data_IF_196508653157
#
_entry.id   IF_196508653157
#
_cell.length_a   1.000
_cell.length_b   1.000
_cell.length_c   1.000
_cell.angle_alpha   90.00
_cell.angle_beta   90.00
_cell.angle_gamma   90.00
#
_symmetry.space_group_name_H-M   'P 1'
#
loop_
_entity.id
_entity.type
_entity.pdbx_description
1 polymer ?
#
# COMPACT_ATOMS: atom_id res chain seq x y z
N UNK A 1 -26.64 46.21 -3.43
CA UNK A 1 -25.50 45.87 -3.09
C UNK A 1 -25.01 44.34 -2.83
N UNK A 2 -24.04 43.76 -3.13
CA UNK A 2 -23.98 42.53 -2.96
C UNK A 2 -24.45 41.14 -3.00
N UNK A 3 -25.28 40.47 -3.88
CA UNK A 3 -25.16 39.21 -3.52
C UNK A 3 -24.14 38.62 -5.00
N UNK A 4 -22.72 39.04 -4.55
CA UNK A 4 -20.87 38.92 -5.27
C UNK A 4 -21.40 37.54 -5.93
N UNK A 5 -21.02 36.89 -6.75
CA UNK A 5 -19.97 35.81 -7.26
C UNK A 5 -19.87 34.78 -5.94
N UNK A 6 -20.56 33.96 -5.97
CA UNK A 6 -20.37 32.50 -5.20
C UNK A 6 -19.85 31.80 -5.74
N UNK A 7 -18.59 31.80 -6.35
CA UNK A 7 -17.39 31.16 -7.16
C UNK A 7 -17.55 29.90 -6.13
N UNK A 8 -18.47 29.02 -6.82
CA UNK A 8 -18.32 27.42 -6.19
C UNK A 8 -17.26 27.00 -7.65
N UNK A 9 -16.25 26.71 -7.40
CA UNK A 9 -15.54 26.05 -8.21
C UNK A 9 -15.74 24.38 -7.83
N UNK A 10 -16.81 24.22 -8.45
CA UNK A 10 -17.20 22.91 -8.47
C UNK A 10 -16.31 21.62 -9.11
N UNK A 11 -15.63 20.93 -8.86
CA UNK A 11 -15.21 19.68 -9.16
C UNK A 11 -14.71 19.74 -10.51
N UNK A 12 -13.10 20.46 -10.40
CA UNK A 12 -12.29 19.85 -11.83
C UNK A 12 -11.68 19.07 -10.92
N UNK A 13 -12.18 17.84 -12.13
CA UNK A 13 -11.74 16.79 -12.15
C UNK A 13 -10.46 16.08 -12.77
N UNK A 14 -9.78 15.40 -11.86
CA UNK A 14 -8.85 15.05 -12.27
C UNK A 14 -8.13 14.85 -13.73
N UNK A 15 -8.15 15.35 -14.64
CA UNK A 15 -7.79 15.02 -16.14
C UNK A 15 -7.28 13.98 -15.83
N UNK A 16 -7.29 12.91 -16.87
CA UNK A 16 -7.08 11.36 -16.47
C UNK A 16 -5.92 11.54 -16.91
N UNK A 17 -4.55 11.08 -16.61
CA UNK A 17 -3.43 10.77 -16.33
C UNK A 17 -3.21 9.76 -17.54
N UNK A 18 -2.28 10.77 -18.37
CA UNK A 18 -2.22 9.72 -20.02
C UNK A 18 -1.21 8.35 -19.16
N UNK A 19 -1.66 7.89 -20.57
CA UNK A 19 -1.30 6.45 -19.99
C UNK A 19 0.06 6.35 -20.18
N UNK A 20 1.19 6.01 -19.12
CA UNK A 20 1.99 5.44 -19.24
C UNK A 20 3.27 4.68 -20.24
N UNK A 21 3.88 5.02 -21.29
CA UNK A 21 4.62 4.08 -22.13
C UNK A 21 5.19 2.69 -20.81
N UNK A 22 4.84 1.93 -21.51
CA UNK A 22 5.44 0.81 -20.94
C UNK A 22 6.33 -0.43 -22.33
N UNK A 23 7.49 -0.92 -21.56
CA UNK A 23 8.63 -1.67 -21.91
C UNK A 23 8.92 -2.78 -21.70
N UNK A 24 8.86 -3.76 -22.43
CA UNK A 24 9.43 -5.12 -21.88
C UNK A 24 10.66 -5.45 -21.01
N UNK A 25 10.77 -6.15 -20.62
CA UNK A 25 11.77 -6.33 -19.57
C UNK A 25 12.96 -7.08 -20.67
N UNK A 26 12.58 -7.42 -21.71
CA UNK A 26 13.98 -8.01 -22.62
C UNK A 26 14.69 -6.44 -23.43
N UNK A 27 13.60 -5.75 -23.82
CA UNK A 27 13.79 -4.54 -24.56
C UNK A 27 14.93 -3.97 -23.51
N UNK A 28 14.45 -3.47 -22.38
CA UNK A 28 15.45 -2.86 -21.45
C UNK A 28 16.45 -3.38 -21.28
N UNK A 29 16.63 -4.74 -21.15
CA UNK A 29 18.03 -5.59 -20.99
C UNK A 29 18.85 -5.27 -21.96
N UNK A 30 18.20 -5.40 -23.22
CA UNK A 30 18.68 -5.04 -24.92
C UNK A 30 19.68 -3.75 -24.78
N UNK A 31 19.02 -2.84 -24.43
CA UNK A 31 19.15 -1.33 -24.10
C UNK A 31 20.22 -0.88 -23.40
N UNK A 32 20.27 -1.59 -21.87
CA UNK A 32 21.12 -1.79 -20.96
C UNK A 32 22.92 -2.49 -21.86
N UNK A 33 22.30 -3.83 -22.04
CA UNK A 33 24.01 -4.33 -22.93
C UNK A 33 24.18 -3.23 -24.06
N UNK A 34 23.72 -2.66 -24.96
CA UNK A 34 23.98 -1.89 -25.82
C UNK A 34 24.73 -0.72 -25.08
N UNK A 35 24.41 -0.19 -24.17
CA UNK A 35 25.44 1.20 -22.72
C UNK A 35 26.46 0.29 -22.46
N UNK A 36 26.49 -0.62 -22.01
CA UNK A 36 27.43 -1.44 -21.64
C UNK A 36 28.77 -1.94 -22.29
N UNK A 37 28.42 -2.10 -23.59
CA UNK A 37 29.40 -2.41 -24.57
C UNK A 37 30.65 -1.29 -24.80
N UNK A 38 29.68 0.01 -24.52
CA UNK A 38 30.38 1.52 -24.42
C UNK A 38 31.23 1.96 -26.27
N UNK A 39 29.86 1.21 -27.11
CA UNK A 39 30.39 1.36 -28.52
C UNK A 39 29.07 3.07 -28.49
N UNK A 40 28.48 3.24 -27.88
CA UNK A 40 27.79 4.30 -28.44
C UNK A 40 27.00 5.42 -26.69
N UNK A 41 27.48 6.60 -27.10
CA UNK A 41 26.87 7.20 -25.40
C UNK A 41 25.23 6.96 -25.10
N UNK A 42 25.31 7.61 -24.03
CA UNK A 42 23.66 7.23 -23.75
C UNK A 42 22.53 8.17 -24.54
N UNK A 43 22.94 8.99 -24.38
CA UNK A 43 22.25 10.12 -25.42
C UNK A 43 22.39 9.71 -26.79
N UNK A 44 23.04 9.09 -27.81
CA UNK A 44 23.30 8.46 -28.99
C UNK A 44 22.03 7.55 -28.68
N UNK A 45 21.88 6.02 -27.74
CA UNK A 45 21.34 4.84 -27.37
C UNK A 45 19.81 5.47 -27.85
N UNK A 46 20.07 6.85 -26.41
CA UNK A 46 18.43 7.43 -26.89
C UNK A 46 17.56 7.53 -27.73
N UNK A 47 18.53 8.33 -28.72
CA UNK A 47 18.32 8.63 -30.15
C UNK A 47 17.58 7.78 -30.98
N UNK A 48 19.02 6.58 -30.99
CA UNK A 48 18.25 5.78 -31.73
C UNK A 48 17.31 4.87 -31.70
N UNK A 49 16.53 5.16 -30.31
CA UNK A 49 15.73 3.77 -29.84
C UNK A 49 14.16 4.86 -29.61
N UNK A 50 14.42 6.38 -29.99
CA UNK A 50 13.27 6.82 -29.81
C UNK A 50 12.69 6.62 -27.92
N UNK A 51 14.05 6.91 -26.87
CA UNK A 51 14.12 6.90 -25.83
C UNK A 51 14.64 7.81 -25.52
N UNK A 52 13.77 8.59 -23.83
CA UNK A 52 14.29 9.43 -23.01
C UNK A 52 15.52 9.52 -22.47
N UNK A 53 16.53 10.02 -22.10
CA UNK A 53 17.56 9.66 -21.80
C UNK A 53 17.77 9.29 -20.39
N UNK A 54 17.19 10.51 -19.37
CA UNK A 54 16.72 9.44 -18.04
C UNK A 54 16.13 8.63 -17.98
N UNK A 55 15.48 7.91 -18.94
CA UNK A 55 14.90 6.61 -18.82
C UNK A 55 15.39 5.07 -18.90
N UNK A 56 16.98 5.94 -20.24
CA UNK A 56 18.25 4.75 -19.94
C UNK A 56 19.14 4.66 -19.48
N UNK A 57 19.52 5.94 -18.64
CA UNK A 57 20.08 5.87 -17.43
C UNK A 57 19.73 5.74 -16.08
N UNK A 58 18.25 5.20 -16.08
CA UNK A 58 17.88 4.63 -14.85
C UNK A 58 17.61 2.88 -15.32
N UNK A 59 17.56 2.64 -16.22
CA UNK A 59 17.50 1.05 -16.57
C UNK A 59 18.89 0.93 -16.41
N UNK A 60 20.05 1.48 -16.89
CA UNK A 60 21.68 1.08 -16.74
C UNK A 60 21.48 1.24 -14.99
N UNK A 61 21.35 1.70 -14.12
CA UNK A 61 21.31 1.98 -12.85
C UNK A 61 20.88 1.07 -12.51
N UNK A 62 19.42 0.79 -12.37
CA UNK A 62 18.65 -0.42 -11.97
C UNK A 62 19.47 -1.63 -12.41
N UNK A 63 19.96 -1.98 -13.60
CA UNK A 63 20.65 -3.50 -13.93
C UNK A 63 21.69 -3.24 -12.98
N UNK A 64 22.87 -2.08 -12.83
CA UNK A 64 24.25 -2.26 -12.08
C UNK A 64 23.53 -2.25 -10.22
N UNK A 65 22.17 -2.20 -9.93
CA UNK A 65 21.92 -2.47 -8.57
C UNK A 65 21.58 -3.75 -8.21
N UNK A 66 21.00 -4.25 -9.50
CA UNK A 66 20.46 -6.03 -9.88
C UNK A 66 21.58 -6.89 -9.69
N UNK A 67 22.93 -6.50 -10.37
CA UNK A 67 24.43 -6.95 -10.71
C UNK A 67 24.80 -6.81 -9.39
N UNK A 68 24.95 -6.34 -8.56
CA UNK A 68 25.57 -5.91 -7.60
C UNK A 68 26.51 -5.33 -7.43
N UNK A 69 27.02 -4.21 -8.57
CA UNK A 69 28.23 -3.41 -8.67
C UNK A 69 27.58 -2.11 -7.86
N UNK A 70 26.42 -1.40 -7.16
CA UNK A 70 26.13 -0.69 -7.00
C UNK A 70 25.61 -1.07 -5.52
N UNK A 71 24.90 -0.45 -4.51
CA UNK A 71 24.36 -0.84 -3.39
C UNK A 71 23.61 0.28 -3.25
N UNK A 72 23.72 1.38 -3.72
CA UNK A 72 23.02 2.72 -3.28
C UNK A 72 21.59 2.78 -3.50
N UNK A 73 20.31 1.72 -3.52
CA UNK A 73 19.36 1.27 -4.07
C UNK A 73 19.00 0.39 -3.47
N UNK A 74 17.68 -0.27 -3.49
CA UNK A 74 17.16 -1.88 -3.63
C UNK A 74 16.99 -2.31 -5.41
N UNK A 75 17.55 -3.58 -5.43
CA UNK A 75 17.11 -4.56 -6.43
C UNK A 75 15.71 -4.38 -7.17
N UNK A 76 15.88 -4.68 -8.60
CA UNK A 76 13.89 -4.95 -8.68
C UNK A 76 13.17 -6.28 -7.95
N UNK A 77 14.41 -7.18 -7.60
CA UNK A 77 13.04 -7.98 -7.01
C UNK A 77 13.02 -8.01 -5.56
N UNK A 78 13.52 -7.38 -5.02
CA UNK A 78 13.53 -6.33 -3.68
C UNK A 78 12.34 -5.44 -3.53
N UNK A 79 12.52 -4.25 -4.60
CA UNK A 79 11.38 -3.47 -5.09
C UNK A 79 9.66 -4.26 -5.16
N UNK A 80 9.58 -5.08 -5.82
CA UNK A 80 8.45 -6.20 -5.64
C UNK A 80 8.35 -6.73 -5.08
N UNK A 81 8.92 -7.48 -3.76
CA UNK A 81 8.99 -7.92 -2.58
C UNK A 81 8.39 -7.15 -1.69
N UNK A 82 8.49 -5.59 -1.26
CA UNK A 82 8.19 -5.02 -0.57
C UNK A 82 7.03 -4.31 -1.24
N UNK A 83 6.81 -4.29 -2.61
CA UNK A 83 5.16 -4.02 -2.54
C UNK A 83 4.32 -5.23 -2.65
N UNK A 84 4.61 -6.20 -2.54
CA UNK A 84 3.81 -7.41 -2.29
C UNK A 84 3.15 -7.40 -1.13
N UNK A 85 4.53 -7.37 0.20
CA UNK A 85 4.10 -7.49 1.81
C UNK A 85 3.65 -5.70 1.86
N UNK A 86 3.44 -4.50 1.26
CA UNK A 86 2.96 -3.33 1.61
C UNK A 86 1.30 -3.54 1.64
N UNK A 87 1.14 -4.38 0.09
CA UNK A 87 -0.30 -4.84 -0.01
C UNK A 87 -0.66 -5.93 0.92
N UNK A 88 -0.08 -6.57 0.80
CA UNK A 88 -0.71 -7.79 1.65
C UNK A 88 -0.82 -7.15 3.68
N UNK A 89 -0.21 -6.79 4.35
CA UNK A 89 -0.09 -5.84 4.99
C UNK A 89 -1.08 -4.91 5.26
N UNK A 90 -1.69 -4.18 4.60
CA UNK A 90 -2.98 -3.37 4.29
C UNK A 90 -3.75 -4.36 3.94
N UNK A 91 -4.10 -5.51 3.56
CA UNK A 91 -5.02 -6.49 3.97
C UNK A 91 -5.05 -6.80 5.35
N UNK A 92 -3.97 -7.59 5.53
CA UNK A 92 -4.19 -7.84 7.23
C UNK A 92 -4.72 -7.05 8.41
N UNK A 93 -4.52 -5.36 7.88
CA UNK A 93 -4.92 -4.46 8.78
C UNK A 93 -6.51 -4.32 8.49
N UNK A 94 -6.75 -4.30 7.46
CA UNK A 94 -8.18 -4.27 7.10
C UNK A 94 -8.89 -5.46 7.38
N UNK A 95 -8.53 -6.85 7.51
CA UNK A 95 -9.28 -7.98 8.43
C UNK A 95 -9.07 -7.37 10.12
N UNK A 96 -8.01 -7.11 10.43
CA UNK A 96 -8.09 -7.09 12.05
C UNK A 96 -8.99 -6.08 12.43
N UNK A 97 -9.05 -4.67 11.61
CA UNK A 97 -9.97 -3.68 11.77
C UNK A 97 -11.21 -4.40 11.76
N UNK A 98 -11.95 -5.31 10.85
CA UNK A 98 -12.90 -6.06 11.05
C UNK A 98 -13.39 -6.72 11.63
N UNK A 99 -12.52 -7.39 12.25
CA UNK A 99 -12.71 -8.48 13.36
C UNK A 99 -12.65 -7.84 14.94
N UNK A 100 -12.12 -6.29 14.84
CA UNK A 100 -12.06 -5.91 15.90
C UNK A 100 -13.30 -5.12 16.01
N UNK A 101 -13.94 -4.73 15.35
CA UNK A 101 -15.41 -4.11 15.23
C UNK A 101 -16.27 -5.10 15.14
N UNK A 102 -16.35 -6.51 14.76
CA UNK A 102 -16.99 -7.43 14.80
C UNK A 102 -16.76 -7.99 16.26
N UNK A 103 -15.80 -7.96 17.37
CA UNK A 103 -15.79 -7.93 18.47
C UNK A 103 -16.17 -7.05 19.87
N UNK A 104 -16.22 -5.60 19.12
CA UNK A 104 -16.77 -4.81 19.79
C UNK A 104 -18.73 -4.80 19.95
N UNK A 105 -19.18 -5.00 18.68
CA UNK A 105 -20.44 -5.37 18.76
C UNK A 105 -20.36 -7.08 19.65
N UNK A 106 -20.04 -8.01 19.29
CA UNK A 106 -20.29 -8.99 20.28
C UNK A 106 -20.40 -8.57 21.62
N UNK A 107 -19.63 -7.82 22.31
CA UNK A 107 -18.87 -7.69 23.43
C UNK A 107 -20.39 -6.63 24.14
N UNK A 108 -20.62 -5.39 22.85
CA UNK A 108 -21.94 -4.30 23.86
C UNK A 108 -23.33 -5.42 23.75
N UNK A 109 -23.68 -6.53 22.73
CA UNK A 109 -24.43 -7.22 22.58
C UNK A 109 -24.64 -8.46 24.35
N UNK A 110 -23.56 -9.14 24.89
CA UNK A 110 -23.64 -9.54 25.86
C UNK A 110 -23.79 -8.77 27.17
N UNK A 111 -23.42 -7.34 26.89
CA UNK A 111 -23.27 -6.50 27.64
C UNK A 111 -24.73 -5.92 27.81
N UNK A 112 -25.85 -5.87 26.85
CA UNK A 112 -26.95 -5.62 26.95
C UNK A 112 -27.91 -6.67 27.24
N UNK A 113 -27.33 -7.80 27.03
CA UNK A 113 -28.53 -8.99 27.70
C UNK A 113 -28.48 -9.69 29.17
N UNK A 114 -26.86 -9.03 29.75
CA UNK A 114 -27.14 -9.07 31.08
C UNK A 114 -27.80 -7.77 32.19
N UNK A 115 -28.13 -6.37 31.21
CA UNK A 115 -28.61 -5.74 31.50
C UNK A 115 -29.70 -5.87 31.69
N UNK A 116 -30.98 -6.60 30.59
CA UNK A 116 -31.90 -6.58 30.81
C UNK A 116 -32.53 -8.34 31.39
N UNK A 117 -32.43 -9.10 31.76
CA UNK A 117 -32.68 -10.37 32.74
C UNK A 117 -32.28 -10.50 34.26
N UNK A 118 -32.65 -9.89 34.71
CA UNK A 118 -33.20 -11.28 36.32
C UNK A 118 -34.21 -9.87 37.27
N UNK A 119 -35.53 -9.92 37.05
CA UNK A 119 -36.21 -9.62 37.91
C UNK A 119 -36.72 -10.99 38.56
N UNK A 120 -35.38 -10.86 39.49
CA UNK A 120 -35.73 -11.89 41.43
C UNK A 120 -34.79 -12.47 41.51
N UNK A 121 -33.76 -11.91 42.70
CA UNK A 121 -33.80 -12.40 44.09
C UNK A 121 -33.07 -11.63 44.83
N UNK A 122 -32.93 -11.45 46.17
CA UNK A 122 -32.20 -10.61 47.09
C UNK A 122 -30.65 -11.13 46.88
N UNK A 123 -30.20 -9.81 47.86
CA UNK A 123 -28.69 -9.82 48.42
C UNK A 123 -28.05 -11.23 48.34
N UNK A 124 -26.85 -11.07 47.56
CA UNK A 124 -25.65 -11.74 48.17
C UNK A 124 -24.52 -10.92 48.27
N UNK A 125 -23.49 -10.71 48.72
CA UNK A 125 -22.21 -9.95 48.18
C UNK A 125 -21.39 -11.38 48.12
N UNK A 126 -20.97 -11.02 46.77
CA UNK A 126 -19.62 -12.17 46.88
C UNK A 126 -18.95 -12.43 45.42
N UNK A 127 -17.29 -11.94 45.57
CA UNK A 127 -16.69 -12.15 44.64
C UNK A 127 -16.87 -11.60 42.67
N UNK A 128 -16.48 -10.30 42.98
CA UNK A 128 -15.97 -9.33 41.36
C UNK A 128 -14.88 -11.00 41.20
N UNK A 129 -15.81 -11.82 40.01
CA UNK A 129 -14.76 -12.45 39.16
C UNK A 129 -14.80 -11.65 37.62
N UNK A 130 -13.92 -10.70 37.57
CA UNK A 130 -14.01 -10.09 36.27
C UNK A 130 -13.02 -10.84 35.20
N UNK A 131 -13.86 -12.23 35.11
CA UNK A 131 -13.99 -12.69 33.38
C UNK A 131 -12.93 -11.23 32.78
N UNK A 132 -11.96 -11.06 32.24
CA UNK A 132 -11.25 -10.62 31.97
C UNK A 132 -11.41 -11.76 30.28
N UNK A 133 -12.50 -11.63 29.42
CA UNK A 133 -12.80 -12.32 28.47
C UNK A 133 -11.98 -11.45 27.61
N UNK A 134 -10.89 -12.66 27.82
CA UNK A 134 -9.34 -12.75 26.31
C UNK A 134 -9.79 -12.79 24.85
N UNK A 135 -10.59 -11.87 24.70
CA UNK A 135 -11.20 -11.98 23.67
C UNK A 135 -9.78 -12.38 22.13
N UNK A 136 -8.71 -11.76 22.81
CA UNK A 136 -7.41 -12.04 22.07
C UNK A 136 -7.41 -13.81 22.11
N UNK A 137 -7.72 -14.25 23.07
CA UNK A 137 -7.65 -16.42 22.97
C UNK A 137 -8.51 -16.64 21.98
N UNK A 138 -9.55 -15.97 21.31
CA UNK A 138 -10.60 -16.55 20.09
C UNK A 138 -10.31 -16.39 18.67
N UNK A 139 -9.03 -15.29 18.23
CA UNK A 139 -8.22 -15.30 16.91
C UNK A 139 -7.30 -16.26 16.69
#
# INVERSE_FOLDING_TARGET
>A
MLLGRMFIMEGMGKKPRRPRRAFTPEFKAEIVEVCRRGDRTVGQVARDFDLTETAVREWVRQADLDAGTRSDGLTSDEREELARLRRENRRLREDVDILKRATAFFAKETHRQLRMGFPGRGCLPGRAAGGDVDVVAAV
#
